data_IF_262405099000
#
_entry.id   IF_262405099000
#
_cell.length_a   1.000
_cell.length_b   1.000
_cell.length_c   1.000
_cell.angle_alpha   90.00
_cell.angle_beta   90.00
_cell.angle_gamma   90.00
#
_symmetry.space_group_name_H-M   'P 1'
#
loop_
_entity.id
_entity.type
_entity.pdbx_description
1 polymer ?
#
# COMPACT_ATOMS: atom_id res chain seq x y z
N UNK A 1 -3.74 25.50 9.66
CA UNK A 1 -4.23 25.38 7.68
C UNK A 1 -3.04 24.59 7.27
N UNK A 2 -3.19 22.95 6.41
CA UNK A 2 -1.98 22.78 5.62
C UNK A 2 -2.04 23.34 5.14
N UNK A 3 -0.85 24.18 4.34
CA UNK A 3 -0.88 25.15 3.38
C UNK A 3 -0.73 23.73 1.88
N UNK A 4 -1.55 24.59 0.74
CA UNK A 4 -1.63 24.05 -0.55
C UNK A 4 -0.22 23.26 -0.44
N UNK A 5 0.90 24.01 -0.37
CA UNK A 5 2.14 23.26 -0.66
C UNK A 5 2.34 22.36 0.09
N UNK A 6 2.05 21.98 1.08
CA UNK A 6 2.16 21.35 2.04
C UNK A 6 1.63 19.62 1.25
N UNK A 7 0.19 19.97 1.03
CA UNK A 7 -0.44 19.02 0.77
C UNK A 7 0.33 18.43 -0.92
N UNK A 8 0.66 19.17 -1.83
CA UNK A 8 1.45 19.59 -3.19
C UNK A 8 2.67 18.66 -2.92
N UNK A 9 3.57 18.76 -1.84
CA UNK A 9 4.38 18.14 -1.32
C UNK A 9 4.21 16.86 -1.27
N UNK A 10 3.72 16.40 -0.25
CA UNK A 10 2.56 14.83 0.32
C UNK A 10 2.83 14.14 -1.03
N UNK A 11 1.27 14.61 -2.48
CA UNK A 11 1.55 14.19 -3.31
C UNK A 11 2.55 13.99 -4.14
N UNK A 12 3.44 14.67 -4.12
CA UNK A 12 4.68 14.43 -5.43
C UNK A 12 5.64 13.41 -4.78
N UNK A 13 5.88 13.82 -3.09
CA UNK A 13 6.28 12.35 -2.46
C UNK A 13 5.37 10.95 -3.05
N UNK A 14 4.41 10.80 -2.82
CA UNK A 14 3.49 9.73 -3.04
C UNK A 14 3.93 9.29 -4.42
N UNK A 15 4.51 9.77 -5.37
CA UNK A 15 4.70 8.83 -6.45
C UNK A 15 6.40 8.86 -6.47
N UNK A 16 7.21 9.10 -5.87
CA UNK A 16 8.40 8.99 -5.69
C UNK A 16 9.46 8.60 -4.44
N UNK A 17 8.24 8.14 -3.14
CA UNK A 17 8.69 8.02 -2.35
C UNK A 17 8.84 6.45 -2.21
N UNK A 18 9.46 5.63 -1.56
CA UNK A 18 10.08 4.66 -1.14
C UNK A 18 8.16 4.01 -0.55
N UNK A 19 8.20 2.86 -0.37
CA UNK A 19 7.35 2.40 0.92
C UNK A 19 7.60 2.80 2.08
N UNK A 20 9.24 2.32 2.57
CA UNK A 20 9.23 2.80 4.12
C UNK A 20 9.04 4.13 4.57
N UNK A 21 9.73 4.94 3.20
CA UNK A 21 9.25 6.75 3.48
C UNK A 21 7.65 6.56 3.75
N UNK A 22 6.51 6.08 3.08
CA UNK A 22 5.24 6.11 2.77
C UNK A 22 4.76 5.29 4.39
N UNK A 23 4.97 4.75 4.98
CA UNK A 23 5.24 4.22 6.31
C UNK A 23 5.72 5.39 7.23
N UNK A 24 6.37 6.02 7.46
CA UNK A 24 6.74 7.19 8.05
C UNK A 24 6.06 8.50 8.05
N UNK A 25 5.80 8.77 6.56
CA UNK A 25 4.84 10.10 6.32
C UNK A 25 3.52 9.21 7.15
N UNK A 26 2.82 8.06 6.56
CA UNK A 26 2.02 8.30 7.51
C UNK A 26 1.75 8.18 9.07
N UNK A 27 2.84 8.11 9.57
CA UNK A 27 2.63 7.79 11.30
C UNK A 27 2.72 9.27 11.51
N UNK A 28 3.76 10.16 11.15
CA UNK A 28 3.51 11.73 11.50
C UNK A 28 1.92 12.11 10.92
N UNK A 29 1.30 12.03 10.09
CA UNK A 29 0.22 12.43 9.64
C UNK A 29 -1.10 11.46 10.92
N UNK A 30 -0.72 10.82 11.60
CA UNK A 30 -1.31 10.19 12.49
C UNK A 30 -1.42 10.88 13.95
N UNK A 31 0.01 11.16 13.85
CA UNK A 31 0.64 11.68 15.07
C UNK A 31 -0.03 13.28 15.25
N UNK A 32 -0.29 13.86 13.70
CA UNK A 32 -1.17 15.53 13.87
C UNK A 32 -2.37 15.22 14.00
N UNK A 33 -2.99 14.02 13.64
CA UNK A 33 -4.27 13.93 14.21
C UNK A 33 -4.14 13.84 15.68
N UNK A 34 -3.70 13.16 16.30
CA UNK A 34 -3.62 13.63 17.83
C UNK A 34 -3.58 14.91 18.41
N UNK A 35 -3.00 15.78 17.90
CA UNK A 35 -2.29 16.99 18.21
C UNK A 35 -3.62 17.84 18.07
N UNK A 36 -3.81 18.49 19.40
CA UNK A 36 -4.76 19.62 19.95
C UNK A 36 -4.89 20.53 18.60
N UNK A 37 -3.89 20.77 18.12
CA UNK A 37 -4.31 21.63 16.55
C UNK A 37 -5.16 21.19 15.47
N UNK A 38 -5.07 20.00 15.57
CA UNK A 38 -6.10 19.18 14.34
C UNK A 38 -6.99 18.99 15.30
N UNK A 39 -7.50 18.53 16.25
CA UNK A 39 -9.08 18.77 17.15
C UNK A 39 -9.71 19.67 17.02
N UNK A 40 -8.74 21.10 16.50
CA UNK A 40 -9.42 22.19 16.65
C UNK A 40 -10.20 22.72 15.51
N UNK A 41 -9.84 21.90 14.64
CA UNK A 41 -9.52 22.54 13.02
C UNK A 41 -10.20 21.29 11.95
N UNK A 42 -11.72 21.05 11.91
CA UNK A 42 -12.61 19.82 11.43
C UNK A 42 -12.11 20.18 9.32
N UNK A 43 -11.47 21.17 9.15
CA UNK A 43 -10.78 20.84 8.29
C UNK A 43 -9.55 20.40 7.92
N UNK A 44 -8.81 20.99 8.99
CA UNK A 44 -7.31 20.01 8.89
C UNK A 44 -7.74 18.95 9.05
N UNK A 45 -8.21 18.14 10.01
CA UNK A 45 -8.70 17.01 10.43
C UNK A 45 -9.25 16.02 9.01
N UNK A 46 -10.17 16.44 8.80
CA UNK A 46 -10.55 15.83 7.47
C UNK A 46 -9.46 15.65 6.05
N UNK A 47 -8.75 16.80 5.94
CA UNK A 47 -7.80 16.78 4.92
C UNK A 47 -6.49 15.57 5.37
N UNK A 48 -5.82 15.29 6.73
CA UNK A 48 -5.35 14.85 6.91
C UNK A 48 -5.78 13.13 6.66
N UNK A 49 -7.43 12.86 7.24
CA UNK A 49 -7.50 11.57 7.04
C UNK A 49 -7.32 11.06 5.81
N UNK A 50 -7.70 12.28 4.52
CA UNK A 50 -8.10 11.73 2.94
C UNK A 50 -6.60 11.57 2.71
N UNK A 51 -5.55 11.84 3.21
CA UNK A 51 -4.37 12.12 3.10
C UNK A 51 -3.92 10.25 3.48
N UNK A 52 -3.95 10.07 4.69
CA UNK A 52 -3.73 9.31 5.29
C UNK A 52 -4.63 7.89 4.50
N UNK A 53 -5.79 8.29 4.33
CA UNK A 53 -6.45 6.99 3.27
C UNK A 53 -5.98 6.56 2.15
N UNK A 54 -5.03 7.86 1.02
CA UNK A 54 -4.69 7.90 -0.11
C UNK A 54 -3.10 6.78 0.14
N UNK A 55 -2.69 7.45 1.15
CA UNK A 55 -0.94 6.37 1.18
C UNK A 55 -1.26 5.37 1.58
N UNK A 56 -2.70 4.73 2.52
CA UNK A 56 -2.75 2.99 2.80
C UNK A 56 -3.24 2.81 0.98
N UNK A 57 -4.21 3.05 0.35
CA UNK A 57 -4.40 2.54 -0.84
C UNK A 57 -3.33 2.48 -2.03
N UNK A 58 -2.12 3.74 -1.76
CA UNK A 58 -0.66 3.23 -2.48
C UNK A 58 -0.25 2.05 -1.95
N UNK A 59 0.23 2.38 -0.68
CA UNK A 59 0.88 0.97 -0.14
C UNK A 59 0.08 0.02 -0.40
N UNK A 60 -1.25 -0.24 -0.65
CA UNK A 60 -1.84 -1.62 -0.48
C UNK A 60 -1.53 -1.98 -2.30
N UNK A 61 -1.56 -1.06 -2.99
CA UNK A 61 -1.51 -1.40 -4.25
C UNK A 61 0.07 -1.99 -4.84
N UNK A 62 0.97 -1.13 -3.90
CA UNK A 62 2.40 -1.91 -4.16
C UNK A 62 2.61 -2.93 -3.64
N UNK A 63 1.74 -3.70 -2.74
CA UNK A 63 1.37 -5.43 -2.12
C UNK A 63 1.05 -5.46 -2.90
N UNK A 64 0.14 -5.09 -3.71
CA UNK A 64 -0.84 -6.57 -4.61
C UNK A 64 0.50 -6.53 -5.63
N UNK A 65 0.98 -5.47 -6.46
CA UNK A 65 2.06 -5.56 -7.40
C UNK A 65 2.97 -6.38 -7.17
N UNK A 66 3.17 -6.72 -5.96
CA UNK A 66 4.69 -7.44 -5.38
C UNK A 66 4.03 -8.65 -5.10
N UNK A 67 2.87 -9.26 -4.43
CA UNK A 67 2.27 -10.26 -4.40
C UNK A 67 2.09 -11.11 -6.22
N UNK A 68 1.54 -9.77 -6.79
CA UNK A 68 1.37 -11.01 -8.23
C UNK A 68 2.61 -11.00 -8.89
N UNK A 69 4.07 -10.45 -8.55
CA UNK A 69 5.24 -10.59 -8.89
C UNK A 69 5.53 -11.63 -8.32
N UNK A 70 5.88 -11.85 -7.28
CA UNK A 70 6.00 -13.16 -5.95
C UNK A 70 5.30 -14.66 -6.57
N UNK A 71 3.82 -14.26 -7.59
CA UNK A 71 2.82 -15.37 -8.00
C UNK A 71 3.48 -15.95 -9.01
N UNK A 72 4.07 -14.99 -9.66
CA UNK A 72 4.68 -14.99 -11.56
C UNK A 72 5.87 -15.94 -11.64
N UNK A 73 6.54 -15.54 -10.61
CA UNK A 73 8.24 -16.14 -10.12
C UNK A 73 8.09 -17.33 -9.36
N UNK A 74 6.75 -17.88 -8.94
CA UNK A 74 6.98 -18.93 -8.35
C UNK A 74 6.65 -19.86 -9.40
N UNK A 75 7.76 -21.32 -10.15
CA UNK A 75 7.33 -22.02 -11.11
C UNK A 75 6.00 -22.63 -10.29
N UNK A 76 4.86 -22.32 -10.97
CA UNK A 76 3.75 -23.49 -11.28
C UNK A 76 4.72 -24.82 -10.79
N UNK A 77 4.74 -25.38 -9.53
CA UNK A 77 5.26 -26.63 -9.57
C UNK A 77 3.92 -27.45 -9.50
N UNK A 78 3.93 -27.47 -11.09
CA UNK A 78 3.27 -28.70 -11.77
C UNK A 78 3.21 -30.07 -10.91
N UNK A 79 2.50 -30.36 -9.88
CA UNK A 79 1.93 -31.75 -9.49
C UNK A 79 1.99 -32.37 -10.72
N UNK A 80 3.19 -33.32 -11.22
CA UNK A 80 3.47 -34.13 -11.79
C UNK A 80 2.40 -34.97 -11.20
N UNK A 81 1.40 -34.95 -11.02
CA UNK A 81 0.81 -36.64 -10.75
C UNK A 81 0.42 -37.52 -11.34
N UNK A 82 1.87 -38.61 -11.69
CA UNK A 82 1.67 -38.94 -12.44
C UNK A 82 0.29 -40.19 -12.81
N UNK A 83 0.31 -39.37 -14.29
CA UNK A 83 -0.92 -40.30 -15.15
C UNK A 83 -0.69 -41.81 -14.66
N UNK A 84 -1.87 -42.29 -14.03
CA UNK A 84 -1.61 -43.80 -14.06
C UNK A 84 -1.95 -44.10 -15.44
N UNK A 85 -1.01 -44.92 -15.75
CA UNK A 85 -0.54 -45.61 -17.26
C UNK A 85 -1.48 -46.66 -16.70
N UNK A 86 -2.75 -46.90 -16.68
CA UNK A 86 -3.27 -47.99 -16.99
C UNK A 86 -3.12 -48.64 -18.41
N UNK A 87 -1.76 -48.83 -18.50
CA UNK A 87 -1.39 -49.93 -19.17
C UNK A 87 -2.08 -51.27 -19.49
N UNK A 88 -2.68 -51.71 -20.67
CA UNK A 88 -2.90 -53.10 -20.90
C UNK A 88 -2.21 -54.46 -20.23
N UNK A 89 -3.06 -55.82 -20.07
CA UNK A 89 -2.90 -56.95 -19.81
C UNK A 89 -3.43 -57.64 -18.50
N UNK A 90 -4.42 -58.30 -18.06
CA UNK A 90 -4.77 -59.49 -18.83
C UNK A 90 -5.99 -59.78 -18.92
#
# INVERSE_FOLDING_TARGET
MISKETHAFIMNRLETAKQAELLVIKDELQELLRSPICAGDKKLWKDTKKLIKKINEEIDARYDLYLAEKLRTQPKSASVVPLRQTGSGV
#
